data_IF_454900863600
#
_entry.id   IF_454900863600
#
_cell.length_a   1.000
_cell.length_b   1.000
_cell.length_c   1.000
_cell.angle_alpha   90.00
_cell.angle_beta   90.00
_cell.angle_gamma   90.00
#
_symmetry.space_group_name_H-M   'P 1'
#
loop_
_entity.id
_entity.type
_entity.pdbx_description
1 polymer ?
#
# COMPACT_ATOMS: atom_id res chain seq x y z
N UNK A 1 -13.14 6.08 -12.45
CA UNK A 1 -12.86 4.35 -13.51
C UNK A 1 -11.79 3.63 -12.31
N UNK A 2 -11.71 2.50 -12.17
CA UNK A 2 -10.86 1.67 -11.34
C UNK A 2 -9.30 1.42 -12.58
N UNK A 3 -8.36 1.83 -12.01
CA UNK A 3 -6.93 1.83 -12.09
C UNK A 3 -6.04 0.50 -11.83
N UNK A 4 -4.98 -0.33 -12.92
CA UNK A 4 -4.06 -1.02 -11.77
C UNK A 4 -3.17 -1.48 -12.66
N UNK A 5 -2.40 -0.84 -11.72
CA UNK A 5 -0.56 -0.25 -12.06
C UNK A 5 0.35 -1.69 -11.76
N UNK A 6 0.58 -2.65 -12.63
CA UNK A 6 1.43 -3.97 -12.20
C UNK A 6 2.87 -3.63 -11.95
N UNK A 7 3.35 -4.56 -11.02
CA UNK A 7 4.79 -4.48 -11.07
C UNK A 7 5.49 -5.26 -12.40
N UNK A 8 6.43 -4.75 -13.30
CA UNK A 8 7.85 -3.97 -12.93
C UNK A 8 7.03 -2.08 -13.30
N UNK A 9 5.96 -2.00 -14.15
CA UNK A 9 5.42 -0.44 -14.95
C UNK A 9 5.48 0.05 -13.23
N UNK A 10 6.32 1.37 -13.86
CA UNK A 10 6.61 2.77 -12.56
C UNK A 10 5.42 3.20 -12.61
N UNK A 11 5.08 3.69 -11.54
CA UNK A 11 4.16 4.50 -11.51
C UNK A 11 4.51 5.82 -11.25
N UNK A 12 4.27 6.92 -12.39
CA UNK A 12 4.46 8.32 -13.10
C UNK A 12 3.63 9.23 -12.59
N UNK A 13 2.46 8.92 -12.10
CA UNK A 13 1.63 9.88 -11.10
C UNK A 13 0.57 9.49 -10.25
N UNK A 14 0.00 10.10 -9.35
CA UNK A 14 -0.92 9.88 -8.05
C UNK A 14 -2.07 10.84 -8.88
N UNK A 15 -3.08 10.30 -9.25
CA UNK A 15 -4.17 11.21 -9.99
C UNK A 15 -5.70 10.77 -9.43
N UNK A 16 -5.65 9.70 -8.18
CA UNK A 16 -6.73 9.67 -7.81
C UNK A 16 -6.53 8.85 -6.22
N UNK A 17 -6.98 8.30 -5.52
CA UNK A 17 -7.17 7.10 -4.48
C UNK A 17 -5.99 6.07 -4.94
N UNK A 18 -5.09 6.05 -4.17
CA UNK A 18 -3.95 5.09 -4.78
C UNK A 18 -4.55 3.76 -3.53
N UNK A 19 -4.49 2.59 -3.73
CA UNK A 19 -4.37 1.53 -2.76
C UNK A 19 -3.59 0.02 -2.84
N UNK A 20 -2.56 -0.20 -2.18
CA UNK A 20 -1.54 -1.25 -2.27
C UNK A 20 -1.57 -2.57 -1.95
N UNK A 21 -1.81 -3.47 -3.19
CA UNK A 21 -2.38 -4.83 -2.86
C UNK A 21 -1.65 -5.38 -2.12
N UNK A 22 -1.21 -5.17 -1.16
CA UNK A 22 -0.44 -6.37 -0.33
C UNK A 22 -0.73 -7.82 0.22
N UNK A 23 0.08 -9.32 0.22
CA UNK A 23 -0.13 -10.22 0.76
C UNK A 23 0.88 -10.82 0.01
N UNK A 24 1.00 -12.50 0.37
CA UNK A 24 1.46 -13.44 -0.61
C UNK A 24 1.28 -13.70 -2.22
N UNK A 25 2.26 -13.44 -2.80
CA UNK A 25 2.16 -14.23 -4.28
C UNK A 25 2.94 -15.10 -4.03
N UNK A 26 3.87 -15.59 -3.49
CA UNK A 26 4.50 -17.18 -3.98
C UNK A 26 3.96 -18.25 -2.88
N UNK A 27 3.17 -18.65 -3.47
CA UNK A 27 2.47 -20.01 -2.99
C UNK A 27 0.57 -19.76 -2.78
N UNK A 28 0.47 -18.03 -2.93
CA UNK A 28 -0.88 -17.81 -3.29
C UNK A 28 -1.17 -17.86 -4.37
N UNK A 29 -3.11 -18.03 -4.34
CA UNK A 29 -4.06 -18.03 -5.80
C UNK A 29 -3.36 -16.32 -5.87
N UNK A 30 -3.78 -16.12 -7.44
CA UNK A 30 -3.68 -14.82 -7.92
C UNK A 30 -5.04 -13.94 -7.53
N UNK A 31 -5.32 -13.83 -6.12
CA UNK A 31 -6.12 -12.88 -5.84
C UNK A 31 -6.08 -11.54 -6.09
N UNK A 32 -4.74 -11.14 -6.34
CA UNK A 32 -4.71 -9.37 -6.98
C UNK A 32 -5.49 -9.45 -8.24
N UNK A 33 -5.34 -10.26 -9.01
CA UNK A 33 -6.31 -10.42 -10.42
C UNK A 33 -8.00 -10.54 -9.99
N UNK A 34 -8.15 -10.27 -9.03
CA UNK A 34 -10.34 -10.27 -8.79
C UNK A 34 -10.06 -9.25 -7.59
N UNK A 35 -8.67 -8.48 -7.27
CA UNK A 35 -9.41 -7.17 -6.15
C UNK A 35 -9.78 -6.13 -7.18
N UNK A 36 -9.76 -5.67 -8.56
CA UNK A 36 -10.16 -4.88 -9.19
C UNK A 36 -11.73 -5.34 -9.76
N UNK A 37 -12.26 -6.65 -9.71
CA UNK A 37 -13.47 -7.04 -9.76
C UNK A 37 -14.15 -6.56 -8.98
N UNK A 38 -13.71 -7.09 -7.04
CA UNK A 38 -14.41 -7.22 -6.04
C UNK A 38 -14.61 -5.65 -5.59
N UNK A 39 -13.47 -4.68 -5.97
CA UNK A 39 -13.70 -3.39 -6.17
C UNK A 39 -14.74 -2.29 -6.93
N UNK A 40 -14.93 -3.01 -7.94
CA UNK A 40 -15.94 -2.68 -9.00
C UNK A 40 -17.79 -3.42 -8.61
N UNK A 41 -17.80 -4.74 -8.39
CA UNK A 41 -18.90 -4.72 -7.35
C UNK A 41 -19.33 -4.14 -5.98
N UNK A 42 -18.29 -3.76 -5.12
CA UNK A 42 -18.58 -2.76 -4.26
C UNK A 42 -18.73 -1.62 -4.61
N UNK A 43 -18.66 -1.07 -5.40
CA UNK A 43 -19.25 0.30 -6.08
C UNK A 43 -18.08 1.47 -6.34
N UNK A 44 -16.68 1.05 -5.82
CA UNK A 44 -15.50 1.73 -5.97
C UNK A 44 -15.26 2.65 -7.51
N UNK A 45 -15.67 3.80 -7.05
CA UNK A 45 -15.09 4.53 -8.50
C UNK A 45 -14.03 5.33 -7.73
N UNK A 46 -12.93 6.23 -8.52
CA UNK A 46 -11.51 6.93 -9.05
C UNK A 46 -10.18 6.29 -7.97
N UNK A 47 -10.21 4.97 -8.11
CA UNK A 47 -8.93 3.87 -7.84
C UNK A 47 -7.95 3.80 -8.57
N UNK A 48 -6.85 3.63 -7.97
CA UNK A 48 -5.86 3.37 -8.91
C UNK A 48 -5.00 2.17 -7.51
N UNK A 49 -5.24 0.98 -7.92
CA UNK A 49 -4.28 0.07 -7.22
C UNK A 49 -2.71 -0.52 -7.88
N UNK A 50 -2.40 -0.87 -6.84
CA UNK A 50 -0.64 -0.86 -6.96
C UNK A 50 -0.42 -2.08 -7.05
N UNK A 51 -0.43 -3.11 -7.70
CA UNK A 51 -0.43 -4.65 -7.87
C UNK A 51 0.76 -5.54 -7.72
N UNK A 52 1.90 -5.74 -6.44
CA UNK A 52 3.24 -5.69 -6.31
C UNK A 52 3.23 -7.14 -7.33
N UNK A 53 2.73 -8.11 -7.71
CA UNK A 53 2.63 -9.39 -8.39
C UNK A 53 3.12 -9.30 -10.01
N UNK A 54 4.29 -8.79 -10.14
CA UNK A 54 5.42 -9.47 -11.05
C UNK A 54 4.12 -10.23 -12.75
N UNK A 55 4.41 -9.33 -13.77
CA UNK A 55 3.87 -9.78 -15.00
C UNK A 55 5.27 -10.26 -15.96
N UNK A 56 6.64 -9.88 -15.28
CA UNK A 56 7.38 -10.31 -15.80
C UNK A 56 8.48 -11.23 -14.81
N UNK A 57 9.07 -12.40 -15.17
CA UNK A 57 9.98 -12.92 -14.89
C UNK A 57 11.29 -12.55 -14.46
N UNK A 58 11.56 -11.67 -15.48
CA UNK A 58 13.02 -11.05 -15.24
C UNK A 58 13.28 -9.79 -14.37
N UNK A 59 12.20 -9.54 -13.49
CA UNK A 59 12.73 -8.25 -12.61
C UNK A 59 13.50 -8.59 -11.14
N UNK A 60 14.65 -8.15 -11.37
CA UNK A 60 15.56 -8.80 -10.38
C UNK A 60 14.85 -8.21 -8.73
N UNK A 61 15.46 -8.55 -8.23
CA UNK A 61 15.18 -8.55 -6.72
C UNK A 61 14.52 -7.43 -5.70
N UNK A 62 16.08 -6.99 -6.33
CA UNK A 62 16.09 -5.30 -5.46
C UNK A 62 15.09 -4.41 -6.75
N UNK A 63 15.00 -4.46 -7.99
CA UNK A 63 14.12 -3.87 -8.36
C UNK A 63 12.29 -4.22 -7.76
N UNK A 64 12.69 -5.38 -7.61
CA UNK A 64 10.95 -5.79 -6.82
C UNK A 64 10.57 -4.63 -5.88
N UNK A 65 11.75 -5.34 -5.05
CA UNK A 65 11.79 -4.68 -4.03
C UNK A 65 11.31 -2.98 -3.49
N UNK A 66 12.26 -2.55 -4.05
CA UNK A 66 11.99 -0.85 -4.50
C UNK A 66 10.94 -0.33 -5.28
N UNK A 67 10.33 -1.15 -5.61
CA UNK A 67 9.16 -1.00 -6.81
C UNK A 67 7.40 -1.38 -5.58
N UNK A 68 7.85 -2.43 -4.31
CA UNK A 68 7.18 -2.66 -3.45
C UNK A 68 7.29 -0.73 -2.42
N UNK A 69 8.45 -0.95 -1.96
CA UNK A 69 8.57 0.10 -0.84
C UNK A 69 8.27 1.16 -1.29
N UNK A 70 8.52 1.35 -2.50
CA UNK A 70 7.83 2.89 -3.08
C UNK A 70 6.20 3.39 -3.00
N UNK A 71 5.84 1.77 -3.44
CA UNK A 71 4.20 1.40 -3.24
C UNK A 71 3.28 1.90 -2.38
N UNK A 72 4.10 0.82 -1.26
CA UNK A 72 3.39 0.90 0.40
C UNK A 72 3.82 2.20 0.89
N UNK A 73 4.87 3.66 0.78
CA UNK A 73 4.54 4.58 1.28
C UNK A 73 4.27 5.19 0.29
N UNK A 74 3.56 5.41 -0.78
CA UNK A 74 3.44 6.46 -1.73
C UNK A 74 1.79 6.18 -1.10
N UNK A 75 1.22 4.89 -1.52
CA UNK A 75 0.04 4.55 -1.68
C UNK A 75 -1.48 5.54 0.14
N UNK A 76 -1.94 5.83 -0.13
CA UNK A 76 -3.07 6.26 0.94
C UNK A 76 -3.73 5.22 1.43
N UNK A 77 -3.68 3.80 1.16
CA UNK A 77 -3.89 2.77 1.98
C UNK A 77 -3.60 1.73 1.45
N UNK A 78 -2.99 0.86 2.27
CA UNK A 78 -2.34 -0.79 2.19
C UNK A 78 -3.41 -2.11 2.52
N UNK A 79 -3.92 -2.65 1.66
CA UNK A 79 -5.18 -3.63 2.09
C UNK A 79 -3.89 -5.00 1.94
N UNK A 80 -4.03 -5.26 3.08
CA UNK A 80 -3.55 -6.60 3.30
C UNK A 80 -4.20 -8.02 2.90
N UNK A 81 -4.70 -8.93 2.36
CA UNK A 81 -5.17 -9.74 2.23
C UNK A 81 -4.13 -10.89 2.12
N UNK A 82 -4.72 -12.24 2.98
CA UNK A 82 -4.01 -13.35 2.83
C UNK A 82 -4.49 -14.29 2.82
N UNK A 83 -4.93 -15.12 1.64
CA UNK A 83 -5.73 -16.05 1.22
C UNK A 83 -5.04 -17.50 1.42
N UNK A 84 -5.85 -18.47 1.51
CA UNK A 84 -5.01 -19.85 1.82
C UNK A 84 -4.03 -20.38 1.07
N UNK A 85 -3.11 -21.01 1.08
CA UNK A 85 -2.39 -21.37 0.79
C UNK A 85 -2.75 -22.23 -0.54
N UNK A 86 -2.33 -22.02 -1.79
CA UNK A 86 -2.87 -22.79 -2.76
C UNK A 86 -1.59 -23.61 -3.22
N UNK A 87 0.05 -23.69 -3.05
CA UNK A 87 0.80 -23.61 -3.07
C UNK A 87 1.56 -24.46 -2.13
N UNK A 88 2.20 -25.73 -1.88
CA UNK A 88 3.21 -26.03 -1.15
C UNK A 88 4.48 -24.75 -1.57
N UNK A 89 5.18 -24.47 -0.08
CA UNK A 89 6.43 -23.68 0.02
C UNK A 89 7.69 -24.52 -0.21
N UNK A 90 8.51 -23.70 -0.30
CA UNK A 90 10.64 -24.29 -0.04
C UNK A 90 10.51 -24.42 1.24
N UNK A 91 11.04 -25.68 1.49
CA UNK A 91 11.08 -26.61 2.80
C UNK A 91 11.93 -25.01 4.17
N UNK A 92 12.93 -24.24 3.21
CA UNK A 92 13.06 -22.74 4.21
C UNK A 92 12.31 -21.82 4.55
N UNK A 93 11.20 -21.79 3.81
CA UNK A 93 10.32 -20.48 3.69
C UNK A 93 8.65 -20.80 3.88
N UNK A 94 8.21 -20.05 5.32
CA UNK A 94 6.89 -19.92 5.54
C UNK A 94 5.75 -19.59 4.62
N UNK A 95 4.94 -19.48 4.52
CA UNK A 95 3.52 -19.14 3.34
C UNK A 95 3.50 -17.81 4.06
N UNK A 96 3.42 -16.56 3.09
CA UNK A 96 2.98 -15.28 3.58
C UNK A 96 4.13 -14.37 4.73
N UNK A 97 4.87 -15.05 4.88
CA UNK A 97 6.06 -14.76 5.92
C UNK A 97 6.46 -12.81 5.71
N UNK A 98 6.82 -12.57 4.58
CA UNK A 98 7.06 -11.31 4.37
C UNK A 98 5.76 -10.39 4.76
N UNK A 99 4.74 -10.56 4.49
CA UNK A 99 3.70 -10.11 4.12
C UNK A 99 3.12 -9.79 5.62
N UNK A 100 3.62 -10.74 6.43
CA UNK A 100 3.36 -10.05 8.47
C UNK A 100 3.96 -9.14 8.62
N UNK A 101 5.64 -9.20 7.96
CA UNK A 101 6.53 -7.89 8.43
C UNK A 101 6.16 -6.87 7.85
N UNK A 102 6.24 -6.90 6.90
CA UNK A 102 5.04 -5.50 6.14
C UNK A 102 3.85 -4.91 6.73
N UNK A 103 2.94 -5.86 7.10
CA UNK A 103 1.90 -5.42 7.45
C UNK A 103 2.15 -5.02 9.20
N UNK A 104 3.10 -5.74 9.62
CA UNK A 104 3.42 -4.34 11.36
C UNK A 104 4.52 -3.71 10.85
N UNK A 105 5.28 -3.49 10.00
CA UNK A 105 5.60 -2.30 9.60
C UNK A 105 4.63 -0.61 9.16
N UNK A 106 4.41 -0.98 8.30
CA UNK A 106 3.72 -0.16 7.83
C UNK A 106 2.07 -0.28 9.11
N UNK A 107 1.73 -0.51 9.77
CA UNK A 107 0.77 -0.02 11.23
C UNK A 107 2.01 0.49 11.64
N UNK A 108 2.84 0.10 12.13
CA UNK A 108 3.90 0.88 13.08
C UNK A 108 4.52 2.32 12.59
N UNK A 109 4.41 2.68 11.42
CA UNK A 109 5.02 3.85 10.60
C UNK A 109 3.01 4.59 10.52
N UNK A 110 2.59 4.24 10.71
CA UNK A 110 0.95 5.21 11.20
C UNK A 110 -0.05 4.75 9.89
N UNK A 111 0.24 4.06 8.69
CA UNK A 111 -0.61 3.93 7.78
C UNK A 111 -2.09 3.59 7.69
N UNK A 112 -2.65 3.83 7.01
CA UNK A 112 -4.34 3.23 6.71
C UNK A 112 -4.02 1.92 6.04
N UNK A 113 -4.17 0.42 7.10
CA UNK A 113 -3.73 -0.59 6.58
C UNK A 113 -5.56 -1.23 6.93
N UNK A 114 -5.79 -1.43 5.88
CA UNK A 114 -7.20 -2.82 6.18
C UNK A 114 -6.31 -4.04 5.99
N UNK A 115 -7.27 -5.37 7.02
CA UNK A 115 -6.44 -6.27 6.97
C UNK A 115 -7.60 -7.50 6.66
N UNK A 116 -7.10 -8.29 5.75
CA UNK A 116 -8.41 -9.30 5.65
C UNK A 116 -7.31 -10.50 5.75
N UNK A 117 -8.27 -11.70 6.49
CA UNK A 117 -7.41 -13.23 6.81
C UNK A 117 -8.64 -13.53 5.97
N UNK A 118 -8.32 -14.67 4.99
CA UNK A 118 -9.46 -15.77 4.38
C UNK A 118 -9.55 -16.88 5.59
N UNK A 119 -10.72 -16.99 6.13
CA UNK A 119 -10.80 -18.43 7.15
C UNK A 119 -10.57 -19.72 6.36
N UNK A 120 -10.23 -20.17 5.28
CA UNK A 120 -9.26 -21.20 5.03
C UNK A 120 -8.04 -21.01 5.51
N UNK A 121 -7.66 -20.11 5.22
CA UNK A 121 -6.26 -19.49 5.74
C UNK A 121 -5.78 -20.77 7.31
N UNK A 122 -6.04 -21.78 6.85
CA UNK A 122 -5.60 -22.63 8.29
C UNK A 122 -4.37 -24.10 7.54
N UNK A 123 -3.60 -24.36 9.09
CA UNK A 123 -3.08 -25.50 8.43
C UNK A 123 -3.50 -26.80 8.22
N UNK A 124 -2.69 -27.99 8.03
CA UNK A 124 -2.91 -29.24 7.03
C UNK A 124 -4.35 -29.69 8.49
N UNK A 125 -4.26 -29.13 10.19
CA UNK A 125 -5.21 -29.90 11.01
C UNK A 125 -6.61 -29.21 11.05
N UNK A 126 -6.55 -27.84 10.21
CA UNK A 126 -7.70 -27.29 10.56
C UNK A 126 -7.53 -26.13 11.38
N UNK A 127 -5.99 -25.93 12.21
CA UNK A 127 -5.76 -25.31 13.04
C UNK A 127 -5.64 -23.70 12.10
N UNK A 128 -5.39 -22.35 13.30
CA UNK A 128 -5.11 -21.31 12.65
C UNK A 128 -3.25 -21.61 12.04
N UNK A 129 -3.11 -20.87 11.66
CA UNK A 129 -1.77 -21.10 10.58
C UNK A 129 -0.73 -20.28 11.31
N UNK A 130 0.45 -20.53 11.64
CA UNK A 130 1.13 -20.17 12.69
C UNK A 130 1.82 -18.64 12.44
N UNK A 131 1.43 -17.98 13.69
CA UNK A 131 1.89 -16.83 13.46
C UNK A 131 0.73 -15.65 13.43
N UNK A 132 -0.71 -16.62 12.90
CA UNK A 132 -2.09 -15.68 13.06
C UNK A 132 -2.04 -14.47 14.18
N UNK A 133 -2.32 -15.31 15.15
CA UNK A 133 -2.43 -14.83 16.48
C UNK A 133 -1.46 -13.50 16.69
N UNK A 134 -0.44 -13.82 16.86
CA UNK A 134 0.67 -12.76 17.08
C UNK A 134 0.09 -11.27 15.89
N UNK A 135 -0.03 -11.74 14.32
CA UNK A 135 -0.37 -10.74 13.45
C UNK A 135 -2.12 -10.28 14.16
N UNK A 136 -2.92 -10.90 14.63
CA UNK A 136 -4.49 -10.53 15.21
C UNK A 136 -4.26 -9.17 16.46
N UNK A 137 -2.92 -9.47 17.16
CA UNK A 137 -2.54 -8.97 18.21
C UNK A 137 -2.11 -7.60 18.08
N UNK A 138 -1.07 -7.82 16.94
CA UNK A 138 -0.53 -6.45 16.31
C UNK A 138 -1.58 -5.17 15.67
N UNK A 139 -2.32 -6.18 15.03
CA UNK A 139 -3.53 -5.43 14.43
C UNK A 139 -4.52 -4.27 15.55
N UNK A 140 -4.85 -5.22 16.55
CA UNK A 140 -5.26 -4.41 18.02
C UNK A 140 -4.73 -3.74 18.68
N UNK A 141 -3.42 -4.11 18.71
CA UNK A 141 -2.41 -3.14 19.33
C UNK A 141 -2.50 -1.62 18.33
N UNK A 142 -1.85 -1.51 17.39
CA UNK A 142 -1.99 -0.74 16.21
C UNK A 142 -3.47 0.29 16.18
N UNK A 143 -4.82 -0.55 16.48
CA UNK A 143 -6.29 0.18 16.49
C UNK A 143 -6.96 -0.30 15.40
N UNK A 144 -6.20 -1.33 14.56
CA UNK A 144 -6.95 -2.01 13.78
C UNK A 144 -8.66 -2.69 14.48
N UNK A 145 -9.67 -1.69 13.66
CA UNK A 145 -11.16 -2.37 14.18
C UNK A 145 -11.38 -3.19 13.64
N UNK A 146 -11.58 -3.77 13.05
CA UNK A 146 -12.04 -5.29 12.07
C UNK A 146 -10.84 -5.90 11.24
N UNK A 147 -10.86 -7.03 10.94
CA UNK A 147 -10.23 -7.85 10.79
C UNK A 147 -10.91 -9.12 9.52
N UNK A 148 -11.19 -8.60 8.64
CA UNK A 148 -12.13 -9.28 7.35
C UNK A 148 -11.87 -10.50 7.31
N UNK A 149 -12.85 -11.39 6.40
CA UNK A 149 -12.69 -12.83 6.51
C UNK A 149 -13.51 -12.83 4.55
N UNK A 150 -13.21 -11.61 4.01
CA UNK A 150 -13.82 -12.08 2.69
C UNK A 150 -12.79 -10.12 2.24
N UNK A 151 -12.15 -10.55 0.80
CA UNK A 151 -12.23 -8.95 -0.13
C UNK A 151 -12.55 -8.18 -0.44
N UNK A 152 -14.23 -8.89 -0.43
CA UNK A 152 -15.12 -8.16 -0.54
C UNK A 152 -15.42 -6.82 0.71
N UNK A 153 -15.34 -8.13 1.88
CA UNK A 153 -15.12 -7.08 3.51
C UNK A 153 -14.08 -6.00 3.26
N UNK A 154 -12.90 -6.06 2.76
CA UNK A 154 -12.02 -5.36 2.91
C UNK A 154 -11.80 -3.84 1.77
N UNK A 155 -13.30 -4.37 0.86
CA UNK A 155 -13.25 -3.37 -0.47
C UNK A 155 -14.19 -2.92 -0.02
N UNK A 156 -15.30 -3.07 1.12
CA UNK A 156 -16.38 -2.33 1.75
C UNK A 156 -15.27 -1.38 2.59
N UNK A 157 -14.90 -1.47 3.52
CA UNK A 157 -14.15 -0.99 4.50
C UNK A 157 -13.09 -0.08 3.62
N UNK A 158 -12.46 0.19 2.61
CA UNK A 158 -11.76 0.82 1.64
C UNK A 158 -12.94 1.81 1.24
N UNK A 159 -14.35 1.49 0.81
CA UNK A 159 -14.92 2.64 -0.28
C UNK A 159 -15.20 3.31 0.47
N UNK A 160 -15.48 2.44 2.30
CA UNK A 160 -15.86 3.45 3.22
C UNK A 160 -15.08 4.60 3.84
N UNK A 161 -13.92 4.23 3.94
CA UNK A 161 -12.72 5.60 3.89
C UNK A 161 -12.92 6.25 3.43
N UNK A 162 -12.56 5.81 1.65
CA UNK A 162 -12.57 6.94 0.49
C UNK A 162 -13.74 8.25 1.13
N UNK A 163 -15.31 7.71 0.89
CA UNK A 163 -16.31 8.12 0.95
C UNK A 163 -16.51 8.93 2.35
N UNK A 164 -15.86 8.92 3.45
CA UNK A 164 -16.09 9.49 4.65
C UNK A 164 -16.26 10.99 4.93
N UNK A 165 -17.20 11.26 5.24
CA UNK A 165 -17.90 12.26 5.69
C UNK A 165 -16.03 13.15 5.84
N UNK A 166 -15.56 14.33 5.10
CA UNK A 166 -14.28 14.98 5.54
C UNK A 166 -14.49 16.58 5.30
N UNK A 167 -14.38 18.05 6.47
CA UNK A 167 -14.04 18.85 6.29
C UNK A 167 -12.43 18.66 5.08
N UNK A 168 -13.27 19.51 3.57
CA UNK A 168 -11.42 19.61 3.09
C UNK A 168 -11.22 20.42 4.18
N UNK A 169 -9.67 20.18 3.98
CA UNK A 169 -8.95 20.71 4.93
C UNK A 169 -7.55 22.04 3.97
N UNK A 170 -7.19 23.05 4.58
CA UNK A 170 -6.65 23.52 3.80
C UNK A 170 -5.16 23.32 4.89
N UNK A 171 -3.85 23.39 4.45
CA UNK A 171 -2.73 23.12 4.71
C UNK A 171 -1.71 24.04 4.60
N UNK A 172 -0.73 24.85 5.45
CA UNK A 172 0.00 25.32 5.62
C UNK A 172 1.13 24.66 5.67
N UNK A 173 2.24 24.03 4.94
CA UNK A 173 3.54 23.13 5.22
C UNK A 173 5.21 23.62 4.29
N UNK A 174 5.65 23.72 5.70
CA UNK A 174 7.35 24.42 5.16
C UNK A 174 7.50 23.37 4.01
N UNK A 175 8.22 24.17 3.22
CA UNK A 175 8.74 23.23 1.60
C UNK A 175 9.52 22.52 2.16
N UNK A 176 9.31 20.85 1.39
CA UNK A 176 9.66 19.86 1.90
C UNK A 176 11.15 19.52 1.43
N UNK A 177 12.00 20.68 0.69
CA UNK A 177 13.09 20.14 0.19
C UNK A 177 13.42 19.23 -0.53
N UNK A 178 12.53 18.85 -1.35
CA UNK A 178 13.03 17.36 -1.88
C UNK A 178 14.13 17.35 -2.86
N UNK A 179 14.80 16.22 -2.61
CA UNK A 179 16.44 16.05 -3.24
C UNK A 179 15.51 15.45 -4.90
N UNK A 180 16.48 15.57 -5.63
CA UNK A 180 16.41 14.76 -7.22
C UNK A 180 15.65 13.50 -6.92
N UNK A 181 15.11 12.98 -7.34
CA UNK A 181 14.09 11.30 -8.18
C UNK A 181 15.46 10.61 -8.31
N UNK A 182 16.13 9.79 -7.61
CA UNK A 182 17.16 8.89 -8.44
C UNK A 182 16.12 7.82 -9.18
N UNK A 183 17.19 7.79 -10.18
CA UNK A 183 16.38 6.45 -11.02
C UNK A 183 16.04 5.24 -10.28
N UNK A 184 14.94 4.80 -10.24
CA UNK A 184 14.59 3.46 -9.52
C UNK A 184 15.90 2.14 -9.88
N UNK A 185 17.20 2.26 -8.40
CA UNK A 185 18.50 1.17 -8.93
C UNK A 185 18.09 0.00 -8.12
N UNK A 186 19.45 -0.62 -8.69
CA UNK A 186 19.54 -1.99 -7.99
C UNK A 186 19.86 -1.60 -6.64
N UNK A 187 20.47 -0.35 -6.32
CA UNK A 187 21.21 0.32 -4.92
C UNK A 187 20.36 1.52 -4.30
N UNK A 188 19.83 1.28 -3.22
CA UNK A 188 19.26 2.29 -2.41
C UNK A 188 19.92 3.43 -2.34
N UNK A 189 19.60 4.43 -2.70
CA UNK A 189 20.81 5.54 -2.35
C UNK A 189 20.21 6.52 -0.88
N UNK A 190 20.96 7.05 0.08
CA UNK A 190 20.30 7.62 1.31
C UNK A 190 19.53 8.56 1.34
N UNK A 191 19.58 9.38 -0.11
CA UNK A 191 18.72 10.80 -0.47
C UNK A 191 17.31 10.24 -1.04
N UNK A 192 17.13 9.16 -1.55
CA UNK A 192 16.13 8.50 -2.23
C UNK A 192 15.11 7.93 -0.84
N UNK A 193 15.97 7.20 0.77
CA UNK A 193 15.25 7.38 1.51
C UNK A 193 14.38 8.18 2.32
N UNK A 194 15.17 9.42 2.30
CA UNK A 194 14.77 10.77 2.74
C UNK A 194 13.53 11.15 2.17
N UNK A 195 13.52 11.63 0.62
CA UNK A 195 12.81 11.47 0.18
C UNK A 195 10.97 11.05 -0.10
N UNK A 196 11.25 9.55 -0.15
CA UNK A 196 9.93 8.48 0.09
C UNK A 196 9.73 8.99 1.60
N UNK A 197 10.36 9.07 2.72
CA UNK A 197 9.83 9.02 3.90
C UNK A 197 9.15 10.54 4.25
N UNK A 198 9.87 11.71 3.35
CA UNK A 198 8.80 13.10 2.91
C UNK A 198 7.72 12.94 2.42
N UNK A 199 7.40 12.43 1.70
CA UNK A 199 6.26 11.79 0.80
C UNK A 199 5.36 10.99 1.51
N UNK A 200 5.89 9.87 2.28
CA UNK A 200 4.93 9.29 3.11
C UNK A 200 4.37 9.94 4.51
N UNK A 201 5.08 11.24 4.73
CA UNK A 201 4.80 11.89 5.98
C UNK A 201 3.76 12.54 5.38
N UNK A 202 3.71 13.44 3.98
CA UNK A 202 2.95 14.28 3.27
C UNK A 202 1.79 13.59 3.01
N UNK A 203 1.15 12.63 2.26
CA UNK A 203 0.64 11.60 2.37
C UNK A 203 0.06 11.31 3.43
N UNK A 204 0.07 10.89 4.34
CA UNK A 204 0.06 10.64 5.43
C UNK A 204 -1.25 12.17 6.68
N UNK A 205 -0.59 13.24 5.95
CA UNK A 205 -1.26 14.43 6.69
C UNK A 205 -2.02 14.59 5.53
N UNK A 206 -2.04 14.74 4.02
CA UNK A 206 -2.86 15.48 2.95
C UNK A 206 -3.71 14.25 2.27
N UNK A 207 -4.55 14.73 1.90
CA UNK A 207 -5.90 14.27 1.57
C UNK A 207 -6.04 14.42 -0.02
N UNK A 208 -5.92 13.46 -1.09
CA UNK A 208 -6.07 13.92 -2.40
C UNK A 208 -6.96 15.22 -2.47
N UNK A 209 -8.17 16.00 -2.21
CA UNK A 209 -8.96 17.04 -1.88
C UNK A 209 -8.39 17.72 -1.41
N UNK A 210 -7.57 18.23 -0.57
CA UNK A 210 -6.90 18.95 0.37
C UNK A 210 -6.45 20.09 -0.19
N UNK A 211 -6.54 21.28 0.34
CA UNK A 211 -5.66 22.31 -0.57
C UNK A 211 -4.25 22.35 0.45
N UNK A 212 -3.24 22.45 -0.46
CA UNK A 212 -1.62 22.59 0.32
C UNK A 212 -0.73 24.26 0.10
N UNK A 213 -1.23 24.83 0.69
CA UNK A 213 0.03 25.69 0.24
C UNK A 213 1.54 25.59 0.96
N UNK A 214 2.40 25.60 0.03
CA UNK A 214 3.67 25.47 0.52
C UNK A 214 4.66 26.67 0.68
N UNK A 215 4.90 26.50 2.00
CA UNK A 215 6.00 27.79 2.08
C UNK A 215 7.38 27.71 1.92
N UNK A 216 7.94 27.99 1.09
CA UNK A 216 9.63 28.19 1.25
C UNK A 216 10.05 27.18 0.05
N UNK A 217 11.04 26.52 -0.05
CA UNK A 217 11.77 25.49 -0.69
C UNK A 217 10.83 24.24 -1.35
N UNK A 218 10.63 23.86 -2.20
CA UNK A 218 10.07 22.45 -2.11
C UNK A 218 10.91 21.56 -3.23
N UNK A 219 12.27 22.10 -3.36
CA UNK A 219 13.05 21.07 -3.72
C UNK A 219 12.47 20.67 -4.95
N UNK A 220 13.14 19.41 -5.55
CA UNK A 220 13.09 18.69 -7.11
C UNK A 220 11.20 18.11 -7.37
N UNK A 221 10.73 19.22 -8.05
CA UNK A 221 9.60 19.19 -8.65
C UNK A 221 8.94 17.53 -9.15
N UNK A 222 9.72 17.32 -9.50
CA UNK A 222 9.74 15.23 -9.83
C UNK A 222 8.70 14.73 -8.66
N UNK A 223 9.04 14.88 -7.41
CA UNK A 223 8.11 14.55 -6.44
C UNK A 223 6.19 14.82 -6.17
N UNK A 224 6.02 15.99 -6.86
CA UNK A 224 5.03 16.96 -7.02
C UNK A 224 4.00 15.83 -7.71
N UNK A 225 4.20 14.62 -8.71
CA UNK A 225 3.23 13.86 -8.84
C UNK A 225 2.70 12.93 -7.64
N UNK A 226 3.26 12.72 -6.98
CA UNK A 226 3.22 11.73 -5.74
C UNK A 226 2.21 11.68 -4.85
N UNK A 227 2.40 13.17 -4.74
CA UNK A 227 1.62 13.93 -3.78
C UNK A 227 0.24 14.02 -3.42
N UNK A 228 -0.57 13.90 -1.93
CA UNK A 228 -1.61 13.93 -1.75
C UNK A 228 -2.08 16.07 -2.47
N UNK A 229 -3.02 16.23 -2.39
CA UNK A 229 -3.60 17.47 -2.39
C UNK A 229 -3.52 18.46 -3.56
N UNK A 230 -3.83 19.46 -3.81
CA UNK A 230 -3.88 20.67 -4.65
C UNK A 230 -2.85 21.56 -3.97
N UNK A 231 -1.62 21.55 -4.28
CA UNK A 231 -0.70 22.19 -4.20
C UNK A 231 -0.44 23.34 -4.36
N UNK A 232 -0.39 24.13 -4.06
CA UNK A 232 -0.16 25.98 -4.41
C UNK A 232 1.10 25.93 -3.52
N UNK A 233 1.75 26.99 -4.58
CA UNK A 233 3.02 27.68 -4.10
C UNK A 233 2.85 29.17 -3.19
N UNK A 234 3.75 29.54 -2.60
CA UNK A 234 3.47 30.62 -1.83
C UNK A 234 4.96 31.21 -1.81
#
# INVERSE_FOLDING_TARGET
MIEVIKSPTPVVEKKQWTAFLAGPMTGAPSWQAQAPKVAAQVGIENLTLLNPRKTDRFVTGTYQVNWETFGLRMCDVILFWIPPQARAMKPWRYYAITTRLEMAENLARGHKVIIGIDPEFKNENGDDMAGIHHLRRMAKYYGVKEIHTSLEGCMKELKAWMEKPRVVTEHHIPGPAFGPMAKMSRMVQPDTCRNETLMEQWNQRVMPDDTVYVEGDFGAEEWKPFLNGNIKMK
#
